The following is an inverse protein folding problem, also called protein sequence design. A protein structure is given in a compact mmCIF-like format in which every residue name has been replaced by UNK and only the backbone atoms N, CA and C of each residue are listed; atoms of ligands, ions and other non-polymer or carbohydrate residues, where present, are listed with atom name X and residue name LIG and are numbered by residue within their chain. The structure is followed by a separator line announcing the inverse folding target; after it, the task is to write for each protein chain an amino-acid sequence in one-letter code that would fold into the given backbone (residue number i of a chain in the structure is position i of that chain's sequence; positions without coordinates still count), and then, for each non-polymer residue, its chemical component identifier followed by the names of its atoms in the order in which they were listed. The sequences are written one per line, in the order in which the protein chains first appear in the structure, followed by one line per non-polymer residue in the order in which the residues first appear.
data_IF_231026833293
#
_entry.id   IF_231026833293
#
_cell.length_a   1.000
_cell.length_b   1.000
_cell.length_c   1.000
_cell.angle_alpha   90.00
_cell.angle_beta   90.00
_cell.angle_gamma   90.00
#
_symmetry.space_group_name_H-M   'P 1'
#
loop_
_entity.id
_entity.type
_entity.pdbx_description
1 polymer ?
#
# COMPACT_ATOMS: atom_id res chain seq x y z
N UNK A 1 -15.86 -16.83 0.47
CA UNK A 1 -14.94 -16.28 -0.12
C UNK A 1 -15.36 -14.84 0.19
N UNK A 2 -14.08 -14.16 0.88
CA UNK A 2 -14.46 -13.08 0.90
C UNK A 2 -14.04 -12.15 0.18
N UNK A 3 -14.45 -11.32 -0.06
CA UNK A 3 -14.26 -10.40 -0.82
C UNK A 3 -13.78 -9.52 0.49
N UNK A 4 -12.43 -8.91 0.05
CA UNK A 4 -11.58 -7.75 0.65
C UNK A 4 -11.47 -6.62 -0.01
N UNK A 5 -12.20 -5.56 0.05
CA UNK A 5 -12.03 -4.34 -0.54
C UNK A 5 -10.98 -3.56 -0.68
N UNK A 6 -10.12 -3.37 -1.32
CA UNK A 6 -8.74 -2.57 -1.30
C UNK A 6 -9.13 -1.14 -1.62
N UNK A 7 -8.31 -0.31 -1.27
CA UNK A 7 -8.62 0.90 -1.55
C UNK A 7 -8.45 0.77 -3.04
N UNK A 8 -8.39 2.33 -3.57
CA UNK A 8 -8.33 2.66 -5.33
C UNK A 8 -6.93 2.34 -5.54
N UNK A 9 -5.99 2.36 -4.95
CA UNK A 9 -4.73 3.45 -5.14
C UNK A 9 -4.06 1.99 -5.33
N UNK A 10 -5.00 0.77 -4.22
CA UNK A 10 -4.34 0.16 -3.44
C UNK A 10 -2.55 -0.75 -4.82
N UNK A 11 -3.68 -1.04 -5.82
CA UNK A 11 -2.80 -1.77 -6.63
C UNK A 11 -2.11 -1.07 -7.66
N UNK A 12 -2.18 0.43 -7.65
CA UNK A 12 -1.06 1.21 -8.24
C UNK A 12 0.44 1.12 -7.19
N UNK A 13 -0.23 1.16 -5.66
CA UNK A 13 1.14 1.87 -4.85
C UNK A 13 2.20 -0.10 -4.43
N UNK A 14 1.12 -0.97 -4.45
CA UNK A 14 1.82 -2.00 -4.43
C UNK A 14 2.58 -2.17 -5.93
N UNK A 15 2.38 -1.87 -6.97
CA UNK A 15 2.97 -2.31 -8.24
C UNK A 15 3.89 -1.15 -8.15
N UNK A 16 4.13 -0.04 -7.65
CA UNK A 16 5.03 0.91 -7.61
C UNK A 16 6.18 0.25 -6.55
N UNK A 17 6.18 0.06 -5.33
CA UNK A 17 6.84 -0.53 -4.27
C UNK A 17 7.76 -1.83 -5.22
N UNK A 18 6.73 -3.05 -5.45
CA UNK A 18 7.59 -3.90 -6.13
C UNK A 18 8.63 -4.24 -7.05
N UNK A 19 8.37 -2.82 -8.05
CA UNK A 19 9.44 -2.57 -8.65
C UNK A 19 10.53 -1.60 -8.41
N UNK A 20 9.98 -1.34 -7.42
CA UNK A 20 11.51 -0.35 -7.07
C UNK A 20 11.34 0.95 -7.08
N UNK A 21 10.29 0.95 -7.70
CA UNK A 21 10.27 2.95 -7.95
C UNK A 21 9.73 3.19 -6.64
N UNK A 22 9.15 3.04 -6.08
CA UNK A 22 8.46 3.73 -4.34
C UNK A 22 9.70 3.07 -3.12
N UNK A 23 9.74 3.68 -2.10
CA UNK A 23 10.65 2.63 -1.15
C UNK A 23 9.69 2.88 -0.09
N UNK A 24 10.03 2.67 1.13
CA UNK A 24 8.71 2.35 2.03
C UNK A 24 8.19 3.65 2.67
N UNK A 25 9.50 5.29 2.74
CA UNK A 25 8.63 5.93 2.79
C UNK A 25 7.68 6.80 1.92
N UNK A 26 7.59 6.13 0.99
CA UNK A 26 6.24 6.80 0.03
C UNK A 26 5.18 6.07 -0.01
N UNK A 27 5.42 5.01 0.34
CA UNK A 27 4.29 3.85 0.87
C UNK A 27 3.41 4.48 2.01
N UNK A 28 4.07 4.56 2.35
CA UNK A 28 3.63 5.48 4.42
C UNK A 28 3.09 6.64 3.88
N UNK A 29 3.33 7.46 3.22
CA UNK A 29 2.76 8.98 3.21
C UNK A 29 1.58 8.61 2.09
N UNK A 30 1.82 7.62 1.10
CA UNK A 30 -0.02 7.10 0.75
C UNK A 30 -0.81 6.71 1.48
N UNK A 31 -0.26 5.99 3.22
CA UNK A 31 -1.45 5.77 3.87
C UNK A 31 -1.86 7.07 4.93
N UNK A 32 -0.41 8.24 5.01
CA UNK A 32 -1.33 9.42 5.06
C UNK A 32 -2.31 10.23 4.49
N UNK A 33 -2.20 10.31 3.23
CA UNK A 33 -3.30 10.52 2.43
C UNK A 33 -4.42 10.17 1.86
N UNK A 34 -4.37 9.18 2.55
CA UNK A 34 -5.47 8.28 2.08
C UNK A 34 -5.84 7.63 1.11
N UNK A 35 -4.91 7.16 0.20
CA UNK A 35 -4.76 6.28 -0.56
C UNK A 35 -4.79 4.93 -0.37
N UNK A 36 -4.39 4.20 0.98
CA UNK A 36 -4.40 2.72 0.92
C UNK A 36 -4.51 3.20 2.49
N UNK A 37 -4.67 2.00 3.33
CA UNK A 37 -5.19 1.52 4.52
C UNK A 37 -3.69 1.34 5.05
N UNK A 38 -3.55 1.07 6.61
CA UNK A 38 -2.63 0.96 7.42
C UNK A 38 -2.12 -0.54 7.02
N UNK A 39 -3.72 -1.40 6.81
CA UNK A 39 -3.08 -3.13 6.70
C UNK A 39 -2.84 -3.02 5.54
N UNK A 40 -3.01 -2.07 4.47
CA UNK A 40 -3.02 -2.03 3.12
C UNK A 40 -1.37 -2.39 2.99
N UNK A 41 -0.80 -1.27 3.83
CA UNK A 41 0.73 -1.48 3.60
C UNK A 41 1.14 -2.24 4.43
N UNK A 42 1.10 -2.77 5.58
CA UNK A 42 1.55 -4.06 5.47
C UNK A 42 1.12 -5.58 4.76
N UNK A 43 0.37 -4.97 3.73
CA UNK A 43 0.65 -6.47 2.88
C UNK A 43 1.42 -5.97 1.80
N UNK A 44 1.76 -4.83 1.01
CA UNK A 44 2.41 -4.70 0.50
C UNK A 44 3.75 -4.82 0.96
N UNK A 45 3.91 -4.02 1.70
CA UNK A 45 5.46 -3.90 2.16
C UNK A 45 6.16 -5.23 3.13
N UNK A 46 4.88 -5.92 3.72
CA UNK A 46 5.60 -6.69 4.72
C UNK A 46 6.24 -6.32 6.08
N UNK A 47 5.59 -4.90 6.20
CA UNK A 47 6.07 -4.85 7.48
C UNK A 47 5.16 -3.57 8.25
N UNK A 48 5.22 -3.36 9.41
CA UNK A 48 3.85 -3.20 10.24
C UNK A 48 4.27 -1.76 9.84
N UNK A 49 3.17 -0.67 9.53
CA UNK A 49 3.11 0.62 9.68
C UNK A 49 3.53 1.42 10.89
#
# INVERSE_FOLDING_TARGET
MEDKTYSKMFNMVKKNFERGLWNLTLVRSSVKKGYITKEEFSEITGSEY
#
